data_IF_971860562250
#
_entry.id   IF_971860562250
#
_cell.length_a   1.000
_cell.length_b   1.000
_cell.length_c   1.000
_cell.angle_alpha   90.00
_cell.angle_beta   90.00
_cell.angle_gamma   90.00
#
_symmetry.space_group_name_H-M   'P 1'
#
loop_
_entity.id
_entity.type
_entity.pdbx_description
1 polymer ?
#
# COMPACT_ATOMS: atom_id res chain seq x y z
N UNK A 1 26.15 -0.32 -5.25
CA UNK A 1 25.69 0.27 -6.28
C UNK A 1 24.54 -0.17 -7.54
N UNK A 2 23.84 -1.11 -7.03
CA UNK A 2 22.74 -1.05 -8.16
C UNK A 2 21.30 -0.57 -7.16
N UNK A 3 21.34 0.27 -6.87
CA UNK A 3 19.93 0.83 -6.01
C UNK A 3 18.66 1.39 -7.02
N UNK A 4 19.58 1.58 -8.84
CA UNK A 4 18.07 1.75 -9.64
C UNK A 4 17.59 0.34 -9.62
N UNK A 5 17.95 -0.60 -9.90
CA UNK A 5 17.64 -2.31 -10.15
C UNK A 5 16.66 -2.72 -8.91
N UNK A 6 17.25 -2.23 -7.54
CA UNK A 6 16.31 -2.40 -6.69
C UNK A 6 15.10 -1.26 -6.67
N UNK A 7 15.49 -0.21 -7.41
CA UNK A 7 13.62 0.43 -7.05
C UNK A 7 12.88 -0.27 -8.18
N UNK A 8 14.05 -0.46 -9.48
CA UNK A 8 12.73 -0.83 -10.77
C UNK A 8 11.74 -2.40 -10.44
N UNK A 9 12.96 -3.22 -9.25
CA UNK A 9 12.49 -4.23 -9.05
C UNK A 9 11.33 -3.80 -8.03
N UNK A 10 11.12 -3.29 -7.03
CA UNK A 10 10.30 -2.75 -6.02
C UNK A 10 8.62 -2.24 -7.16
N UNK A 11 9.44 -1.57 -7.99
CA UNK A 11 8.06 -0.88 -8.50
C UNK A 11 7.42 -2.11 -9.26
N UNK A 12 7.66 -2.93 -9.98
CA UNK A 12 7.67 -4.33 -10.45
C UNK A 12 6.47 -5.10 -9.59
N UNK A 13 7.15 -5.44 -8.63
CA UNK A 13 6.93 -6.55 -7.71
C UNK A 13 5.16 -6.05 -7.11
N UNK A 14 5.38 -4.42 -6.86
CA UNK A 14 4.55 -3.70 -6.63
C UNK A 14 3.28 -4.26 -7.56
N UNK A 15 3.69 -3.22 -8.65
CA UNK A 15 2.63 -3.83 -10.06
C UNK A 15 1.66 -5.20 -10.52
N UNK A 16 2.24 -5.87 -9.95
CA UNK A 16 2.11 -6.97 -9.85
C UNK A 16 0.72 -6.99 -9.12
N UNK A 17 0.58 -6.64 -7.65
CA UNK A 17 -0.29 -6.57 -6.51
C UNK A 17 -1.20 -5.66 -6.95
N UNK A 18 -0.75 -4.66 -8.12
CA UNK A 18 -1.93 -4.17 -8.84
C UNK A 18 -2.92 -4.52 -9.45
N UNK A 19 -2.03 -5.41 -10.49
CA UNK A 19 -2.70 -6.70 -11.18
C UNK A 19 -3.43 -7.44 -11.00
N UNK A 20 -3.16 -7.74 -9.86
CA UNK A 20 -4.45 -8.64 -9.31
C UNK A 20 -5.17 -7.56 -8.70
N UNK A 21 -5.69 -6.84 -7.91
CA UNK A 21 -6.46 -6.17 -7.58
C UNK A 21 -7.61 -5.63 -8.97
N UNK A 22 -6.63 -5.08 -9.80
CA UNK A 22 -7.28 -4.28 -10.86
C UNK A 22 -8.30 -6.14 -11.53
N UNK A 23 -7.68 -6.71 -11.18
CA UNK A 23 -8.43 -7.80 -12.27
C UNK A 23 -9.73 -8.32 -11.67
N UNK A 24 -9.18 -8.52 -9.93
CA UNK A 24 -10.42 -8.57 -8.70
C UNK A 24 -11.72 -7.64 -9.26
N UNK A 25 -11.25 -6.11 -8.85
CA UNK A 25 -11.94 -5.12 -9.32
C UNK A 25 -13.11 -4.70 -10.45
N UNK A 26 -12.02 -4.62 -11.36
CA UNK A 26 -12.82 -4.71 -12.66
C UNK A 26 -13.61 -6.03 -13.16
N UNK A 27 -13.92 -7.26 -12.30
CA UNK A 27 -14.89 -8.40 -12.31
C UNK A 27 -15.92 -8.09 -11.58
N UNK A 28 -15.72 -7.44 -9.99
CA UNK A 28 -16.46 -6.93 -9.01
C UNK A 28 -17.42 -6.17 -9.28
N UNK A 29 -16.96 -5.03 -9.83
CA UNK A 29 -17.80 -3.96 -10.00
C UNK A 29 -17.81 -2.50 -8.88
N UNK A 30 -18.70 -1.97 -8.80
CA UNK A 30 -19.16 -1.38 -8.15
C UNK A 30 -20.42 -1.87 -7.10
N UNK A 31 -20.67 -2.99 -7.13
CA UNK A 31 -20.76 -3.65 -6.29
C UNK A 31 -20.30 -4.66 -5.34
N UNK A 32 -18.93 -4.30 -5.79
CA UNK A 32 -18.08 -5.06 -4.98
C UNK A 32 -17.22 -4.45 -4.27
N UNK A 33 -16.90 -3.02 -4.26
CA UNK A 33 -16.43 -2.28 -3.85
C UNK A 33 -17.46 -1.94 -2.63
N UNK A 34 -18.45 -2.29 -2.36
CA UNK A 34 -19.59 -1.85 -1.12
C UNK A 34 -19.04 -3.54 0.16
N UNK A 35 -18.26 -4.18 -0.49
CA UNK A 35 -17.94 -4.98 0.50
C UNK A 35 -16.35 -5.19 1.15
N UNK A 36 -16.11 -4.07 0.49
CA UNK A 36 -14.15 -3.50 0.99
C UNK A 36 -14.76 -2.06 2.01
N UNK A 37 -15.80 -1.24 1.35
CA UNK A 37 -15.64 0.15 1.57
C UNK A 37 -17.11 0.78 2.19
N UNK A 38 -16.94 2.09 2.65
CA UNK A 38 -18.21 2.45 3.35
C UNK A 38 -18.52 3.26 2.18
N UNK A 39 -20.09 3.20 1.91
CA UNK A 39 -21.16 4.32 1.08
C UNK A 39 -20.55 5.51 0.87
N UNK A 40 -19.88 5.95 1.68
CA UNK A 40 -19.58 7.44 1.71
C UNK A 40 -18.24 7.75 1.23
N UNK A 41 -17.53 6.57 1.55
CA UNK A 41 -16.05 6.42 1.13
C UNK A 41 -16.53 6.72 -0.61
N UNK A 42 -17.06 5.41 -0.87
CA UNK A 42 -17.39 5.19 -2.29
C UNK A 42 -17.62 5.56 -3.45
N UNK A 43 -18.64 6.95 -2.74
CA UNK A 43 -19.16 8.37 -3.48
C UNK A 43 -17.95 9.06 -3.69
N UNK A 44 -17.50 9.19 -2.14
CA UNK A 44 -16.85 10.46 -2.89
C UNK A 44 -14.99 10.05 -3.67
N UNK A 45 -14.86 9.03 -3.50
CA UNK A 45 -13.83 8.63 -4.58
C UNK A 45 -14.35 8.44 -5.79
N UNK A 46 -15.19 8.36 -5.88
CA UNK A 46 -16.40 8.19 -7.71
C UNK A 46 -16.41 9.86 -8.00
N UNK A 47 -16.56 10.63 -7.24
CA UNK A 47 -16.43 12.25 -7.74
C UNK A 47 -15.24 12.59 -7.75
N UNK A 48 -14.27 12.09 -7.20
CA UNK A 48 -12.67 12.45 -7.50
C UNK A 48 -12.39 11.72 -8.40
N UNK A 49 -12.20 10.78 -8.61
CA UNK A 49 -11.93 9.97 -10.31
C UNK A 49 -12.86 10.22 -11.31
N UNK A 50 -13.93 10.97 -11.23
CA UNK A 50 -14.65 11.10 -12.35
C UNK A 50 -14.21 12.46 -12.62
N UNK A 51 -13.76 13.14 -11.75
CA UNK A 51 -13.04 14.47 -11.87
C UNK A 51 -12.11 14.79 -12.56
N UNK A 52 -11.18 13.94 -11.46
CA UNK A 52 -9.86 14.03 -12.00
C UNK A 52 -9.13 12.70 -11.45
N UNK A 53 -9.39 11.45 -12.44
CA UNK A 53 -8.82 10.49 -12.75
C UNK A 53 -7.34 9.85 -12.39
N UNK A 54 -6.95 10.79 -13.27
CA UNK A 54 -5.29 10.50 -13.56
C UNK A 54 -4.26 11.01 -12.03
N UNK A 55 -4.93 12.69 -11.65
CA UNK A 55 -4.20 12.80 -10.69
C UNK A 55 -4.78 12.59 -9.30
N UNK A 56 -5.97 11.88 -8.99
CA UNK A 56 -6.33 11.06 -8.20
C UNK A 56 -5.67 9.91 -7.79
N UNK A 57 -5.13 8.67 -9.00
CA UNK A 57 -4.40 7.87 -8.93
C UNK A 57 -2.92 8.19 -8.41
N UNK A 58 -2.42 9.11 -9.49
CA UNK A 58 -0.99 9.70 -8.94
C UNK A 58 -0.58 10.04 -7.45
N UNK A 59 -1.68 10.96 -6.88
CA UNK A 59 -1.58 11.56 -5.63
C UNK A 59 -1.93 10.52 -4.46
N UNK A 60 -2.54 9.71 -4.87
CA UNK A 60 -2.67 8.15 -3.57
C UNK A 60 -0.97 7.47 -3.95
N UNK A 61 -0.70 7.27 -5.12
CA UNK A 61 0.63 6.48 -5.33
C UNK A 61 1.83 7.19 -4.19
N UNK A 62 1.61 8.60 -4.29
CA UNK A 62 3.02 9.47 -4.14
C UNK A 62 2.28 9.63 -1.89
N UNK A 63 1.25 9.80 -1.59
CA UNK A 63 1.07 10.10 -0.21
C UNK A 63 1.57 8.60 0.63
N UNK A 64 1.61 9.32 1.99
CA UNK A 64 2.82 8.69 2.70
C UNK A 64 1.35 7.05 2.94
N UNK A 65 2.14 6.67 4.54
CA UNK A 65 1.32 5.54 4.35
C UNK A 65 0.41 6.14 5.72
N UNK A 66 -0.82 6.64 5.63
CA UNK A 66 -1.69 6.62 6.22
C UNK A 66 -3.12 6.84 4.93
N UNK A 67 -2.78 7.02 3.69
CA UNK A 67 -3.77 7.53 2.78
C UNK A 67 -4.23 6.52 1.88
N UNK A 68 -5.13 6.08 1.18
CA UNK A 68 -5.78 5.59 0.62
C UNK A 68 -5.99 5.07 -1.33
N UNK A 69 -4.17 4.31 -0.85
CA UNK A 69 -4.41 3.89 -2.02
C UNK A 69 -4.90 2.77 -2.39
N UNK A 70 -4.88 1.81 -1.70
CA UNK A 70 -5.99 0.94 -2.49
C UNK A 70 -7.08 0.68 -2.36
N UNK A 71 -7.74 1.82 -1.68
CA UNK A 71 -9.32 2.35 -2.28
C UNK A 71 -9.68 3.22 -3.30
N UNK A 72 -8.78 3.69 -3.57
CA UNK A 72 -8.28 4.60 -4.82
C UNK A 72 -8.10 3.49 -6.13
N UNK A 73 -7.15 2.45 -5.77
CA UNK A 73 -7.15 1.66 -6.94
C UNK A 73 -8.16 0.64 -7.18
N UNK A 74 -8.84 0.21 -5.99
CA UNK A 74 -10.24 -0.46 -6.46
C UNK A 74 -11.27 0.17 -6.80
N UNK A 75 -11.44 1.62 -6.38
CA UNK A 75 -12.48 2.50 -7.18
C UNK A 75 -12.19 2.52 -8.45
N UNK A 76 -11.31 2.72 -9.40
CA UNK A 76 -10.76 3.39 -10.05
C UNK A 76 -10.62 1.84 -11.24
N UNK A 77 -10.30 0.67 -10.42
CA UNK A 77 -10.52 -0.38 -11.35
C UNK A 77 -12.11 -1.19 -11.54
N UNK A 78 -12.83 -1.00 -10.49
CA UNK A 78 -14.33 -0.91 -10.35
C UNK A 78 -15.19 0.06 -11.38
N UNK A 79 -14.28 1.04 -11.43
CA UNK A 79 -15.59 2.03 -12.61
C UNK A 79 -14.96 1.66 -13.58
N UNK A 80 -13.83 0.93 -14.37
CA UNK A 80 -13.56 0.88 -15.49
C UNK A 80 -12.69 1.99 -16.17
N UNK A 81 -11.61 2.34 -15.51
CA UNK A 81 -11.33 3.67 -15.73
C UNK A 81 -9.58 2.83 -16.80
N UNK A 82 -8.58 3.47 -17.63
CA UNK A 82 -8.17 2.58 -19.17
C UNK A 82 -7.05 1.84 -17.96
N UNK A 83 -6.91 0.40 -18.19
CA UNK A 83 -5.88 -0.46 -17.13
C UNK A 83 -4.35 0.19 -17.53
N UNK A 84 -4.00 0.65 -18.91
CA UNK A 84 -3.00 1.32 -19.23
C UNK A 84 -2.65 2.61 -18.60
N UNK A 85 -3.38 3.33 -18.75
CA UNK A 85 -3.61 4.92 -17.65
C UNK A 85 -3.07 4.60 -16.47
N UNK A 86 -3.97 3.80 -15.45
CA UNK A 86 -4.02 3.14 -14.19
C UNK A 86 -2.76 2.59 -13.93
N UNK A 87 -2.37 2.13 -14.45
CA UNK A 87 -0.72 1.18 -13.90
C UNK A 87 0.21 2.23 -14.27
N UNK A 88 0.50 2.85 -16.01
CA UNK A 88 1.20 3.72 -15.95
C UNK A 88 1.43 5.06 -14.81
N UNK A 89 0.15 5.75 -14.27
CA UNK A 89 0.51 6.58 -13.34
C UNK A 89 0.85 5.66 -11.86
N UNK A 90 0.60 4.54 -11.65
CA UNK A 90 0.71 3.90 -10.79
C UNK A 90 2.86 3.85 -10.37
N UNK A 91 2.78 3.17 -11.76
CA UNK A 91 4.62 2.95 -12.15
C UNK A 91 4.90 3.61 -11.64
N UNK A 92 4.95 5.28 -12.36
CA UNK A 92 5.18 6.59 -12.36
C UNK A 92 5.39 6.69 -10.99
N UNK A 93 4.58 7.07 -9.98
CA UNK A 93 4.29 7.25 -8.88
C UNK A 93 5.21 6.50 -8.05
N UNK A 94 5.26 5.40 -8.06
CA UNK A 94 6.19 4.17 -7.29
C UNK A 94 7.57 4.54 -7.88
N UNK A 95 8.06 4.87 -8.44
CA UNK A 95 9.65 5.23 -9.36
C UNK A 95 9.78 6.23 -8.40
N UNK A 96 8.94 7.43 -8.48
CA UNK A 96 9.32 8.91 -7.29
C UNK A 96 9.39 8.50 -6.38
N UNK A 97 8.37 8.00 -5.59
CA UNK A 97 8.66 6.98 -3.99
C UNK A 97 9.60 6.45 -3.97
N UNK A 98 9.90 5.49 -4.20
CA UNK A 98 10.71 4.54 -4.59
C UNK A 98 12.54 5.06 -4.53
N UNK A 99 12.72 6.05 -5.63
CA UNK A 99 13.60 6.80 -5.65
C UNK A 99 13.78 7.55 -4.65
N UNK A 100 12.59 8.63 -4.25
CA UNK A 100 13.04 9.10 -2.30
C UNK A 100 13.80 7.95 -1.61
N UNK A 101 12.81 7.55 -1.32
CA UNK A 101 13.32 6.04 -0.45
C UNK A 101 14.98 5.66 -0.66
N UNK A 102 15.34 5.03 -1.72
CA UNK A 102 16.71 4.98 -1.91
C UNK A 102 17.70 5.82 -1.51
N UNK A 103 16.89 7.06 -1.81
CA UNK A 103 17.81 8.88 -2.18
C UNK A 103 17.97 8.65 -0.38
N UNK A 104 17.32 8.54 0.09
CA UNK A 104 17.03 8.99 1.65
C UNK A 104 17.83 7.52 2.48
N UNK A 105 17.70 6.40 2.30
CA UNK A 105 18.57 5.47 2.26
C UNK A 105 19.97 5.41 2.19
N UNK A 106 20.50 6.07 1.10
CA UNK A 106 21.66 6.00 0.82
C UNK A 106 22.50 7.35 1.27
N UNK A 107 21.95 8.54 1.78
CA UNK A 107 22.15 9.48 2.41
C UNK A 107 22.05 9.20 4.11
N UNK A 108 21.13 8.80 4.50
CA UNK A 108 21.05 8.58 6.04
C UNK A 108 21.36 6.79 6.40
N UNK A 109 22.07 6.19 5.79
CA UNK A 109 21.57 4.91 5.91
C UNK A 109 22.97 4.10 6.99
N UNK A 110 23.82 4.68 6.81
CA UNK A 110 24.88 4.50 7.88
C UNK A 110 24.28 5.62 9.22
N UNK A 111 23.63 6.35 9.06
CA UNK A 111 23.15 6.71 10.69
C UNK A 111 22.61 6.19 11.56
N UNK A 112 21.07 5.28 10.60
CA UNK A 112 20.02 4.42 10.77
C UNK A 112 20.90 3.32 11.56
N UNK A 113 21.92 2.69 10.59
CA UNK A 113 21.94 1.17 11.05
C UNK A 113 22.73 1.38 12.21
N UNK A 114 23.52 2.98 12.50
CA UNK A 114 24.24 2.87 13.79
C UNK A 114 23.29 3.12 15.37
N UNK A 115 22.07 3.28 14.21
CA UNK A 115 21.22 3.95 15.38
C UNK A 115 20.15 2.17 15.57
N UNK A 116 20.12 1.84 15.28
CA UNK A 116 19.29 0.59 14.84
C UNK A 116 20.78 -0.70 15.87
N UNK A 117 21.57 -0.77 15.52
CA UNK A 117 22.30 -1.62 16.11
C UNK A 117 22.42 -1.03 17.84
N UNK A 118 21.92 -0.03 17.84
CA UNK A 118 21.80 0.35 19.60
C UNK A 118 20.91 -0.92 20.54
N UNK A 119 21.29 -1.20 20.94
CA UNK A 119 20.85 -1.90 22.52
C UNK A 119 19.39 -1.68 22.52
N UNK A 120 19.53 -0.72 23.06
CA UNK A 120 18.13 -0.02 23.12
C UNK A 120 16.99 -0.44 21.91
N UNK A 121 17.68 -0.02 20.56
CA UNK A 121 16.53 -0.27 19.98
C UNK A 121 16.47 -1.90 19.55
N UNK A 122 17.26 -2.83 19.73
CA UNK A 122 16.98 -4.15 19.95
C UNK A 122 16.46 -4.85 20.66
N UNK A 123 16.44 -4.21 22.60
CA UNK A 123 15.58 -4.92 23.48
C UNK A 123 14.23 -3.81 22.81
N UNK A 124 13.70 -2.88 22.59
CA UNK A 124 12.55 -2.26 22.34
C UNK A 124 11.92 -3.36 20.83
N UNK A 125 12.74 -4.00 20.26
CA UNK A 125 12.03 -4.90 18.89
C UNK A 125 11.27 -5.98 19.57
N UNK A 126 12.41 -6.51 20.30
CA UNK A 126 12.35 -7.66 21.38
C UNK A 126 10.68 -7.56 22.07
N UNK A 127 10.54 -6.72 22.79
CA UNK A 127 9.65 -6.37 23.16
C UNK A 127 8.31 -6.07 22.56
N UNK A 128 8.54 -5.36 21.39
CA UNK A 128 6.99 -5.37 20.11
C UNK A 128 6.91 -6.77 19.82
N UNK A 129 8.24 -7.62 19.64
CA UNK A 129 7.86 -9.12 18.67
C UNK A 129 6.96 -9.70 19.72
N UNK A 130 7.45 -9.66 21.25
CA UNK A 130 6.97 -10.32 22.28
C UNK A 130 5.12 -10.26 22.45
N UNK A 131 4.78 -8.85 22.37
CA UNK A 131 3.61 -8.18 22.50
C UNK A 131 2.70 -8.61 21.20
N UNK A 132 3.48 -8.51 19.78
CA UNK A 132 2.37 -8.91 19.09
C UNK A 132 2.54 -10.58 18.93
N UNK A 133 3.56 -11.56 19.63
CA UNK A 133 3.33 -13.19 19.34
C UNK A 133 2.05 -13.26 20.02
N UNK A 134 2.23 -12.78 21.71
CA UNK A 134 1.43 -12.60 22.72
C UNK A 134 -0.16 -12.64 21.80
N UNK A 135 -0.38 -11.06 21.77
CA UNK A 135 -1.48 -10.63 20.98
C UNK A 135 -1.76 -11.60 19.88
N UNK A 136 -1.39 -11.94 18.79
CA UNK A 136 -1.94 -12.52 17.71
C UNK A 136 -2.22 -14.12 18.67
N UNK A 137 -1.77 -14.64 19.49
CA UNK A 137 -1.69 -15.70 20.12
C UNK A 137 -3.14 -15.82 21.11
N UNK A 138 -3.23 -14.85 21.57
CA UNK A 138 -4.68 -14.58 22.34
C UNK A 138 -5.50 -14.16 21.27
N UNK A 139 -5.67 -13.24 19.84
CA UNK A 139 -6.12 -13.38 18.88
C UNK A 139 -7.06 -14.60 18.54
N UNK A 140 -6.19 -15.12 18.34
CA UNK A 140 -6.49 -16.68 17.73
C UNK A 140 -7.51 -17.64 18.63
N UNK A 141 -6.62 -17.44 20.04
CA UNK A 141 -7.37 -18.17 21.22
C UNK A 141 -9.00 -17.36 21.16
N UNK A 142 -9.23 -16.66 20.87
CA UNK A 142 -10.82 -15.72 21.30
C UNK A 142 -11.40 -15.92 19.80
N UNK A 143 -10.52 -16.26 18.43
CA UNK A 143 -11.73 -16.55 17.32
C UNK A 143 -11.66 -18.03 17.51
N UNK A 144 -11.01 -18.55 17.92
CA UNK A 144 -11.58 -19.98 17.92
C UNK A 144 -12.22 -20.36 19.20
N UNK A 145 -12.39 -19.88 20.17
CA UNK A 145 -13.43 -20.05 21.76
C UNK A 145 -14.86 -19.27 21.12
N UNK A 146 -15.27 -18.72 20.21
CA UNK A 146 -16.46 -18.05 19.54
C UNK A 146 -17.41 -19.30 19.31
N UNK A 147 -18.05 -19.63 20.07
CA UNK A 147 -19.06 -20.48 19.73
C UNK A 147 -19.84 -20.07 18.60
N UNK A 148 -20.19 -20.62 17.44
CA UNK A 148 -20.73 -20.59 15.80
C UNK A 148 -21.91 -20.30 16.67
#
# INVERSE_FOLDING_TARGET
TNWILFVLMSALGSMAGVLIIDAIMRRAGEKGLKRFLKPKQIESLRVKLEKQAELAIFLATLAPPPFPFTPVVMAASALQLSRNKLLALVFVGRLVRYTVEAALAIYFGKALIKLVDSPIVEYFVYALIVVAVVGSTLSIIKWTRKPA
#
